data_IF_131728345029
#
_entry.id   IF_131728345029
#
_cell.length_a   1.000
_cell.length_b   1.000
_cell.length_c   1.000
_cell.angle_alpha   90.00
_cell.angle_beta   90.00
_cell.angle_gamma   90.00
#
_symmetry.space_group_name_H-M   'P 1'
#
loop_
_entity.id
_entity.type
_entity.pdbx_description
1 polymer ?
#
# COMPACT_ATOMS: atom_id res chain seq x y z
N UNK A 1 15.17 13.10 -9.29
CA UNK A 1 15.27 13.91 -10.47
C UNK A 1 15.42 12.92 -11.72
N UNK A 2 16.22 12.06 -11.68
CA UNK A 2 16.52 11.04 -12.51
C UNK A 2 15.55 10.47 -13.34
N UNK A 3 15.17 9.98 -12.59
CA UNK A 3 13.48 9.29 -13.10
C UNK A 3 12.78 10.19 -14.70
N UNK A 4 12.59 10.88 -14.01
CA UNK A 4 11.87 12.25 -14.60
C UNK A 4 12.23 13.32 -15.62
N UNK A 5 13.66 12.92 -15.43
CA UNK A 5 14.47 14.09 -16.15
C UNK A 5 15.52 13.03 -17.21
N UNK A 6 16.06 12.00 -16.89
CA UNK A 6 17.29 11.52 -17.78
C UNK A 6 16.78 10.01 -17.50
N UNK A 7 15.62 9.04 -18.01
CA UNK A 7 15.15 8.54 -18.08
C UNK A 7 13.61 8.28 -19.31
N UNK A 8 13.76 7.26 -19.40
CA UNK A 8 12.54 7.07 -20.91
C UNK A 8 11.40 6.49 -19.62
N UNK A 9 10.37 6.92 -19.34
CA UNK A 9 9.19 5.87 -18.40
C UNK A 9 8.40 6.74 -19.33
N UNK A 10 7.46 5.66 -18.73
CA UNK A 10 6.01 5.29 -19.21
C UNK A 10 5.11 5.27 -17.99
N UNK A 11 3.98 6.15 -18.24
CA UNK A 11 2.81 6.28 -17.22
C UNK A 11 1.33 5.90 -18.21
N UNK A 12 0.52 4.96 -17.83
CA UNK A 12 -0.60 4.79 -17.76
C UNK A 12 -1.86 4.85 -17.06
N UNK A 13 -3.30 5.51 -17.82
CA UNK A 13 -4.23 5.80 -17.04
C UNK A 13 -4.76 4.01 -16.75
N UNK A 14 -5.25 4.14 -15.55
CA UNK A 14 -6.26 3.19 -15.13
C UNK A 14 -7.60 3.26 -15.71
N UNK A 15 -8.02 2.79 -16.96
CA UNK A 15 -9.52 3.02 -17.21
C UNK A 15 -10.57 2.27 -16.93
N UNK A 16 -10.07 0.65 -16.76
CA UNK A 16 -10.87 0.17 -16.42
C UNK A 16 -11.62 0.26 -15.18
N UNK A 17 -12.47 0.53 -14.30
CA UNK A 17 -12.86 1.10 -13.24
C UNK A 17 -13.03 0.26 -12.06
N UNK A 18 -13.50 -1.06 -12.39
CA UNK A 18 -13.31 -2.26 -11.29
C UNK A 18 -11.84 -2.59 -11.53
N UNK A 19 -10.46 -2.39 -12.37
CA UNK A 19 -9.35 -2.16 -12.08
C UNK A 19 -8.84 -1.39 -11.00
N UNK A 20 -9.54 0.04 -11.22
CA UNK A 20 -8.94 1.21 -10.36
C UNK A 20 -9.28 1.16 -8.62
N UNK A 21 -10.83 0.17 -9.05
CA UNK A 21 -11.25 0.59 -7.51
C UNK A 21 -10.49 -0.88 -6.63
N UNK A 22 -9.51 -1.74 -7.81
CA UNK A 22 -8.80 -3.36 -6.96
C UNK A 22 -7.42 -2.49 -6.21
N UNK A 23 -7.11 -1.50 -7.17
CA UNK A 23 -5.93 -0.86 -6.78
C UNK A 23 -5.56 0.20 -5.87
N UNK A 24 -7.18 0.98 -5.63
CA UNK A 24 -7.42 1.72 -4.28
C UNK A 24 -7.47 0.88 -3.08
N UNK A 25 -7.85 -0.58 -3.80
CA UNK A 25 -7.93 -1.05 -2.00
C UNK A 25 -6.67 -1.89 -1.27
N UNK A 26 -5.57 -2.25 -2.66
CA UNK A 26 -4.16 -2.16 -2.28
C UNK A 26 -3.62 -1.62 -1.53
N UNK A 27 -3.54 0.03 -1.75
CA UNK A 27 -3.09 0.74 -1.43
C UNK A 27 -3.67 0.95 0.16
N UNK A 28 -5.17 0.71 0.29
CA UNK A 28 -5.99 1.55 1.43
C UNK A 28 -5.21 0.07 2.33
N UNK A 29 -5.01 -1.35 2.47
CA UNK A 29 -4.25 -2.28 2.77
C UNK A 29 -3.23 -2.05 3.19
N UNK A 30 -2.15 -1.26 2.14
CA UNK A 30 -1.03 -1.24 2.57
C UNK A 30 -0.66 0.03 3.55
N UNK A 31 -1.69 0.83 3.88
CA UNK A 31 -2.23 2.21 4.78
C UNK A 31 -2.20 2.00 5.83
N UNK A 32 -3.36 1.00 6.00
CA UNK A 32 -3.65 -0.14 7.12
C UNK A 32 -2.56 -0.60 8.21
N UNK A 33 -1.37 -0.91 7.79
CA UNK A 33 -0.40 -2.04 7.78
C UNK A 33 -0.27 -1.37 9.17
N UNK A 34 -0.07 -2.24 10.22
CA UNK A 34 0.30 -1.89 11.58
C UNK A 34 1.40 -2.89 12.27
N UNK A 35 1.84 -3.45 11.15
CA UNK A 35 3.21 -4.29 11.81
C UNK A 35 4.38 -4.15 11.31
N UNK A 36 4.22 -3.80 9.51
CA UNK A 36 5.56 -3.44 9.03
C UNK A 36 6.13 -2.10 8.48
N UNK A 37 4.66 -1.43 8.92
CA UNK A 37 5.01 0.38 7.95
C UNK A 37 5.10 1.13 9.31
N UNK A 38 6.40 1.70 8.69
CA UNK A 38 7.37 3.03 9.75
C UNK A 38 6.21 4.49 8.84
N UNK A 39 6.20 5.49 9.94
CA UNK A 39 5.90 6.55 9.49
C UNK A 39 7.69 7.03 9.61
N UNK A 40 8.05 8.00 8.96
CA UNK A 40 9.54 8.48 9.04
C UNK A 40 9.55 10.38 9.16
N UNK A 41 9.48 10.53 10.38
CA UNK A 41 9.91 11.91 10.98
C UNK A 41 10.38 12.66 10.07
N UNK A 42 10.59 14.22 10.75
CA UNK A 42 11.37 14.79 10.11
C UNK A 42 13.28 14.57 10.73
N UNK A 43 13.14 13.93 11.27
CA UNK A 43 14.91 13.50 11.39
C UNK A 43 15.22 12.31 11.03
N UNK A 44 14.69 11.96 9.71
CA UNK A 44 14.48 10.49 9.51
C UNK A 44 14.20 9.31 9.42
N UNK A 45 13.55 9.21 10.91
CA UNK A 45 13.28 8.12 11.66
C UNK A 45 12.27 7.15 11.79
N UNK A 46 12.74 6.25 11.36
CA UNK A 46 11.50 4.79 11.22
C UNK A 46 10.46 4.95 12.73
N UNK A 47 9.71 5.27 12.86
CA UNK A 47 8.62 5.34 13.97
C UNK A 47 7.40 3.67 13.29
N UNK A 48 8.13 2.60 13.89
CA UNK A 48 6.36 1.93 13.50
C UNK A 48 5.42 1.91 13.70
N UNK A 49 4.43 1.95 12.89
CA UNK A 49 2.95 2.17 13.07
C UNK A 49 2.73 1.05 14.37
N UNK A 50 2.68 1.91 15.15
CA UNK A 50 1.74 1.38 16.76
C UNK A 50 0.51 0.22 16.54
N UNK A 51 0.26 -0.72 16.40
CA UNK A 51 -1.21 -1.36 16.76
C UNK A 51 -2.39 -0.42 17.61
N UNK A 52 -3.30 0.06 17.65
CA UNK A 52 -3.90 0.77 18.51
C UNK A 52 -5.04 -0.33 19.14
N UNK A 53 -5.11 -0.26 20.38
CA UNK A 53 -5.84 -1.24 21.27
C UNK A 53 -7.22 -1.01 20.42
N UNK A 54 -7.61 -2.75 20.44
CA UNK A 54 -8.69 -2.68 20.14
C UNK A 54 -8.88 -2.99 18.58
N UNK A 55 -7.72 -2.74 18.02
CA UNK A 55 -7.92 -2.79 15.99
C UNK A 55 -7.72 -4.12 15.49
N UNK A 56 -7.64 -4.37 14.88
CA UNK A 56 -6.87 -5.86 14.12
C UNK A 56 -5.32 -5.69 13.59
N UNK A 57 -4.48 -6.50 13.95
CA UNK A 57 -3.29 -7.10 13.31
C UNK A 57 -3.67 -6.72 11.81
N UNK A 58 -2.59 -5.87 11.35
CA UNK A 58 -2.95 -6.16 9.42
C UNK A 58 -1.29 -5.78 8.99
N UNK A 59 -1.31 -6.94 8.79
CA UNK A 59 0.50 -7.12 7.62
C UNK A 59 -0.06 -7.21 6.34
N UNK A 60 -0.05 -6.21 5.89
CA UNK A 60 -0.27 -5.52 3.86
C UNK A 60 -0.30 -6.90 3.13
N UNK A 61 1.39 -7.35 2.96
CA UNK A 61 1.57 -8.38 1.98
C UNK A 61 0.74 -9.45 2.30
N UNK A 62 0.32 -10.00 3.79
CA UNK A 62 -0.83 -11.13 3.79
C UNK A 62 -1.58 -10.58 3.31
N UNK A 63 -2.70 -9.61 4.32
CA UNK A 63 -3.65 -9.22 3.66
C UNK A 63 -4.39 -8.93 2.43
N UNK A 64 -3.29 -8.43 1.68
CA UNK A 64 -3.73 -8.01 0.15
C UNK A 64 -3.57 -9.88 -0.56
N UNK A 65 -3.00 -10.66 -0.17
CA UNK A 65 -2.64 -12.00 -0.52
C UNK A 65 -3.71 -12.71 -0.32
N UNK A 66 -4.63 -12.55 1.19
CA UNK A 66 -5.74 -13.14 0.91
C UNK A 66 -7.07 -12.52 0.29
N UNK A 67 -7.45 -11.27 0.35
CA UNK A 67 -7.90 -10.57 -0.16
C UNK A 67 -7.98 -10.80 -2.20
N UNK A 68 -6.92 -11.38 -2.38
CA UNK A 68 -6.83 -11.58 -3.91
C UNK A 68 -7.47 -12.49 -4.12
N UNK A 69 -6.95 -14.05 -3.66
CA UNK A 69 -7.33 -15.21 -3.22
C UNK A 69 -8.87 -15.15 -2.91
N UNK A 70 -9.54 -14.45 -2.12
CA UNK A 70 -11.23 -14.15 -1.89
C UNK A 70 -11.99 -13.82 -2.87
N UNK A 71 -11.22 -12.75 -3.75
CA UNK A 71 -12.21 -12.17 -5.13
C UNK A 71 -12.00 -12.79 -6.54
N UNK A 72 -10.96 -13.66 -6.36
CA UNK A 72 -10.77 -14.81 -7.68
C UNK A 72 -11.19 -15.91 -7.26
N UNK A 73 -11.48 -16.31 -6.29
CA UNK A 73 -13.00 -17.27 -6.64
C UNK A 73 -14.12 -17.10 -6.45
#
# INVERSE_FOLDING_TARGET
RRNLYRRIEAITPILAPDLRDSLIEMLNIQLADNQKACWVDDNLRNIFKKRAPGTPAVRAQYTFYDWLNKTNN
#
